data_IF_682619980105
#
_entry.id   IF_682619980105
#
_cell.length_a   1.000
_cell.length_b   1.000
_cell.length_c   1.000
_cell.angle_alpha   90.00
_cell.angle_beta   90.00
_cell.angle_gamma   90.00
#
_symmetry.space_group_name_H-M   'P 1'
#
loop_
_entity.id
_entity.type
_entity.pdbx_description
1 polymer ?
#
# COMPACT_ATOMS: atom_id res chain seq x y z
N UNK A 1 -0.76 -15.63 56.00
CA UNK A 1 -1.40 -15.02 55.01
C UNK A 1 -1.40 -16.44 53.79
N UNK A 2 -2.77 -16.39 53.65
CA UNK A 2 -3.37 -17.55 52.45
C UNK A 2 -3.30 -16.79 51.03
N UNK A 3 -2.29 -17.13 50.53
CA UNK A 3 -2.32 -17.35 49.08
C UNK A 3 -3.72 -17.76 48.35
N UNK A 4 -4.75 -16.44 48.28
CA UNK A 4 -5.66 -17.01 47.30
C UNK A 4 -5.52 -18.04 46.20
N UNK A 5 -5.51 -19.16 45.29
CA UNK A 5 -5.62 -19.67 44.33
C UNK A 5 -5.97 -18.96 43.43
N UNK A 6 -5.23 -18.21 42.51
CA UNK A 6 -5.61 -17.51 40.76
C UNK A 6 -7.64 -18.54 40.70
N UNK A 7 -8.39 -17.36 40.35
CA UNK A 7 -9.32 -17.89 40.15
C UNK A 7 -9.53 -18.08 38.55
N UNK A 8 -10.13 -19.33 37.73
CA UNK A 8 -9.91 -19.28 36.58
C UNK A 8 -10.67 -18.30 35.77
N UNK A 9 -9.88 -17.63 34.44
CA UNK A 9 -10.64 -16.38 33.59
C UNK A 9 -11.88 -16.64 33.10
N UNK A 10 -12.39 -15.75 33.53
CA UNK A 10 -14.63 -15.72 33.27
C UNK A 10 -14.45 -15.80 31.80
N UNK A 11 -15.77 -16.21 31.38
CA UNK A 11 -16.00 -16.80 29.51
C UNK A 11 -15.84 -14.91 29.40
N UNK A 12 -16.47 -13.82 29.81
CA UNK A 12 -16.16 -12.79 29.84
C UNK A 12 -14.95 -11.88 29.27
N UNK A 13 -14.10 -12.37 30.17
CA UNK A 13 -12.77 -11.90 30.51
C UNK A 13 -11.97 -12.41 29.21
N UNK A 14 -12.01 -13.85 28.79
CA UNK A 14 -11.53 -14.67 27.92
C UNK A 14 -11.83 -13.33 26.61
N UNK A 15 -12.74 -13.29 26.51
CA UNK A 15 -13.59 -12.70 25.03
C UNK A 15 -12.82 -11.08 25.02
N UNK A 16 -12.79 -10.39 25.97
CA UNK A 16 -11.97 -9.03 26.12
C UNK A 16 -10.85 -9.32 26.00
N UNK A 17 -9.95 -10.20 26.07
CA UNK A 17 -8.37 -10.25 26.07
C UNK A 17 -8.47 -10.90 24.81
N UNK A 18 -9.24 -11.32 24.05
CA UNK A 18 -9.45 -11.89 22.33
C UNK A 18 -9.50 -10.15 22.06
N UNK A 19 -10.16 -9.51 22.37
CA UNK A 19 -10.34 -8.07 21.53
C UNK A 19 -9.06 -7.14 21.71
N UNK A 20 -8.42 -7.41 22.84
CA UNK A 20 -7.64 -6.51 23.13
C UNK A 20 -5.92 -6.94 22.22
N UNK A 21 -6.11 -7.92 21.35
CA UNK A 21 -5.40 -8.57 20.60
C UNK A 21 -5.11 -7.67 19.33
N UNK A 22 -6.21 -6.74 19.49
CA UNK A 22 -6.50 -5.82 18.22
C UNK A 22 -5.30 -4.54 18.66
N UNK A 23 -5.21 -4.47 19.79
CA UNK A 23 -3.85 -3.57 20.22
C UNK A 23 -2.20 -3.71 19.68
N UNK A 24 -1.27 -3.16 19.65
CA UNK A 24 -0.48 -3.17 19.95
C UNK A 24 0.39 -3.96 20.83
N UNK A 25 0.99 -5.43 21.10
CA UNK A 25 1.70 -5.73 21.42
C UNK A 25 2.63 -5.01 23.28
N UNK A 26 3.64 -3.98 22.74
CA UNK A 26 4.17 -2.90 23.39
C UNK A 26 2.80 -2.32 24.71
N UNK A 27 1.76 -2.18 23.66
CA UNK A 27 0.54 -1.39 24.54
C UNK A 27 0.19 -2.21 25.27
N UNK A 28 -0.22 -3.12 24.96
CA UNK A 28 -0.88 -4.54 25.63
C UNK A 28 -0.07 -4.52 27.14
N UNK A 29 0.81 -5.04 26.88
CA UNK A 29 2.00 -5.14 27.87
C UNK A 29 1.81 -4.18 28.76
N UNK A 30 1.59 -2.95 28.57
CA UNK A 30 1.82 -1.91 29.62
C UNK A 30 0.52 -1.81 30.15
N UNK A 31 -0.66 -1.69 29.53
CA UNK A 31 -1.87 -1.32 29.76
C UNK A 31 -3.29 -1.89 29.56
N UNK A 32 -2.61 -3.90 29.44
CA UNK A 32 -3.76 -4.79 28.64
C UNK A 32 -4.25 -5.18 30.20
N UNK A 33 -3.78 -5.71 31.27
CA UNK A 33 -4.55 -5.48 32.85
C UNK A 33 -5.72 -4.43 32.86
N UNK A 34 -5.26 -2.85 32.55
CA UNK A 34 -5.54 -2.37 33.85
C UNK A 34 -7.39 -2.21 32.78
N UNK A 35 -6.80 -2.06 31.37
CA UNK A 35 -8.05 -1.89 30.34
C UNK A 35 -8.97 -3.30 30.79
N UNK A 36 -8.59 -4.32 30.68
CA UNK A 36 -9.35 -5.47 31.46
C UNK A 36 -9.99 -5.25 32.27
N UNK A 37 -9.33 -4.74 33.48
CA UNK A 37 -10.32 -4.44 34.86
C UNK A 37 -10.88 -3.75 35.11
N UNK A 38 -10.79 -2.24 34.08
CA UNK A 38 -12.28 -1.17 33.77
C UNK A 38 -13.05 -2.06 33.10
N UNK A 39 -12.68 -3.06 32.09
CA UNK A 39 -13.73 -3.20 31.01
C UNK A 39 -14.55 -4.46 31.96
N UNK A 40 -14.22 -5.14 33.11
CA UNK A 40 -15.01 -5.91 33.97
C UNK A 40 -15.73 -5.35 34.81
N UNK A 41 -15.24 -4.30 35.82
CA UNK A 41 -16.01 -3.62 36.22
C UNK A 41 -17.05 -2.61 36.08
N UNK A 42 -16.90 -2.11 34.72
CA UNK A 42 -18.26 -1.47 33.88
C UNK A 42 -18.59 -2.74 33.47
N UNK A 43 -18.74 -4.18 33.25
CA UNK A 43 -19.59 -5.04 32.73
C UNK A 43 -20.82 -5.17 33.68
N UNK A 44 -22.14 -5.49 33.68
CA UNK A 44 -23.42 -5.96 34.35
C UNK A 44 -22.99 -7.57 34.92
N UNK A 45 -23.35 -7.46 35.91
CA UNK A 45 -23.29 -8.67 36.83
C UNK A 45 -24.41 -9.51 35.70
N UNK A 46 -23.27 -10.60 35.83
CA UNK A 46 -23.93 -12.33 35.12
C UNK A 46 -23.49 -12.33 33.83
N UNK A 47 -23.06 -11.22 32.89
CA UNK A 47 -22.65 -10.83 31.47
C UNK A 47 -21.69 -11.85 30.99
N UNK A 48 -22.26 -12.49 29.76
CA UNK A 48 -20.77 -13.31 29.47
C UNK A 48 -20.34 -13.08 28.05
N UNK A 49 -20.81 -11.91 27.49
CA UNK A 49 -20.77 -11.88 26.14
C UNK A 49 -20.14 -9.98 26.18
N UNK A 50 -19.13 -9.20 25.61
CA UNK A 50 -19.01 -7.68 25.19
C UNK A 50 -20.45 -7.15 24.55
N UNK A 51 -20.67 -5.89 25.10
CA UNK A 51 -21.61 -5.77 24.48
C UNK A 51 -21.07 -5.13 23.12
N UNK A 52 -21.98 -5.10 21.56
CA UNK A 52 -21.14 -4.16 20.65
C UNK A 52 -20.81 -3.33 20.33
N UNK A 53 -21.31 -2.20 21.08
CA UNK A 53 -20.74 -0.61 21.39
C UNK A 53 -19.39 -1.17 21.73
N UNK A 54 -19.25 -1.54 22.78
CA UNK A 54 -17.73 -2.08 23.95
C UNK A 54 -16.82 -2.81 22.70
N UNK A 55 -17.25 -4.05 22.25
CA UNK A 55 -16.80 -4.63 21.13
C UNK A 55 -16.49 -3.07 20.35
N UNK A 56 -16.97 -3.46 19.39
CA UNK A 56 -16.56 -2.07 18.30
C UNK A 56 -15.67 -0.97 18.63
N UNK A 57 -15.90 -0.35 19.90
CA UNK A 57 -14.75 0.82 20.48
C UNK A 57 -13.82 -0.25 20.27
N UNK A 58 -12.85 -1.06 21.13
CA UNK A 58 -11.96 -1.85 21.17
C UNK A 58 -11.22 -1.95 20.22
N UNK A 59 -12.44 -2.59 18.66
CA UNK A 59 -11.18 -2.91 17.80
C UNK A 59 -11.25 -1.58 16.99
N UNK A 60 -11.83 -0.49 16.93
CA UNK A 60 -11.57 0.99 16.38
C UNK A 60 -10.21 1.56 16.93
N UNK A 61 -10.27 1.68 18.43
CA UNK A 61 -9.18 1.87 19.40
C UNK A 61 -8.33 1.28 18.95
N UNK A 62 -7.99 -0.26 19.13
CA UNK A 62 -6.52 -0.76 18.78
C UNK A 62 -6.10 -1.00 17.22
N UNK A 63 -7.34 -0.67 16.36
CA UNK A 63 -6.64 -0.07 15.20
C UNK A 63 -6.05 1.16 15.08
N UNK A 64 -6.88 2.46 15.68
CA UNK A 64 -5.85 3.47 15.93
C UNK A 64 -4.96 3.21 16.32
N UNK A 65 -4.87 2.65 17.67
CA UNK A 65 -3.45 2.48 18.25
C UNK A 65 -2.59 1.63 17.56
N UNK A 66 -2.75 0.69 16.77
CA UNK A 66 -1.65 0.04 15.31
C UNK A 66 -1.30 1.14 14.73
N UNK A 67 -2.19 1.89 13.96
CA UNK A 67 -1.89 3.17 12.56
C UNK A 67 -1.30 4.15 13.34
N UNK A 68 -1.35 5.06 14.66
CA UNK A 68 -0.68 5.69 14.97
C UNK A 68 0.41 4.79 15.94
N UNK A 69 0.74 3.82 16.36
CA UNK A 69 2.38 3.25 16.77
C UNK A 69 3.05 2.99 15.32
N UNK A 70 2.09 2.73 14.21
CA UNK A 70 3.16 2.90 13.04
C UNK A 70 3.75 4.19 12.31
N UNK A 71 3.07 5.03 12.79
CA UNK A 71 3.47 6.88 12.49
C UNK A 71 4.07 7.35 13.67
N UNK A 72 5.77 6.55 13.96
CA UNK A 72 6.55 6.78 14.36
C UNK A 72 7.62 6.75 13.53
N UNK A 73 8.71 7.97 14.24
CA UNK A 73 9.28 8.76 12.78
C UNK A 73 9.33 10.13 12.01
N UNK A 74 10.64 10.17 11.03
CA UNK A 74 9.92 11.48 9.89
C UNK A 74 8.63 11.03 8.98
N UNK A 75 7.61 11.85 9.11
CA UNK A 75 6.31 11.96 8.10
C UNK A 75 6.92 11.70 6.68
N UNK A 76 8.05 12.25 6.80
CA UNK A 76 8.37 12.53 5.25
C UNK A 76 8.92 12.06 4.39
N UNK A 77 10.08 11.07 5.20
CA UNK A 77 11.09 10.06 5.08
C UNK A 77 10.40 8.31 4.37
N UNK A 78 8.93 8.75 5.79
CA UNK A 78 8.54 7.40 5.59
C UNK A 78 7.25 6.97 5.14
N UNK A 79 7.09 8.41 4.19
CA UNK A 79 5.85 8.76 3.53
C UNK A 79 6.15 8.48 1.91
N UNK A 80 7.47 9.06 1.98
CA UNK A 80 8.15 8.63 0.33
C UNK A 80 8.49 7.58 0.57
N UNK A 81 9.34 6.51 1.35
CA UNK A 81 9.45 5.52 1.33
C UNK A 81 8.23 4.50 1.17
N UNK A 82 6.73 4.86 1.78
CA UNK A 82 5.53 4.35 1.08
C UNK A 82 5.29 4.58 -0.11
N UNK A 83 5.34 5.37 -0.73
CA UNK A 83 5.30 5.66 -1.66
C UNK A 83 5.79 5.63 -2.76
N UNK A 84 7.01 4.94 -2.70
CA UNK A 84 7.92 4.30 -3.66
C UNK A 84 7.61 2.82 -3.59
N UNK A 85 7.12 1.90 -2.02
CA UNK A 85 6.82 0.71 -1.83
C UNK A 85 5.62 0.48 -2.83
N UNK A 86 5.02 1.31 -2.81
CA UNK A 86 3.07 0.94 -3.53
C UNK A 86 3.92 1.15 -5.04
N UNK A 87 4.91 1.82 -5.53
CA UNK A 87 5.02 2.14 -6.74
C UNK A 87 6.00 0.72 -7.31
N UNK A 88 6.42 0.11 -6.03
CA UNK A 88 7.50 -1.20 -6.53
C UNK A 88 6.68 -2.15 -6.47
N UNK A 89 6.10 -2.33 -5.58
CA UNK A 89 4.85 -3.37 -6.21
C UNK A 89 4.24 -3.39 -6.88
N UNK A 90 3.53 -2.19 -7.63
CA UNK A 90 2.49 -1.71 -8.91
C UNK A 90 3.66 -2.24 -9.87
N UNK A 91 5.14 -2.21 -10.33
CA UNK A 91 6.07 -2.69 -11.29
C UNK A 91 5.92 -3.86 -11.15
N UNK A 92 6.26 -4.57 -9.95
CA UNK A 92 6.85 -6.02 -9.79
C UNK A 92 4.82 -6.79 -9.89
N UNK A 93 3.43 -6.35 -9.93
CA UNK A 93 2.44 -6.56 -10.29
C UNK A 93 2.07 -6.75 -11.76
N UNK A 94 2.88 -5.42 -12.64
CA UNK A 94 2.95 -6.05 -14.26
C UNK A 94 3.68 -6.45 -14.65
N UNK A 95 4.68 -6.92 -13.85
CA UNK A 95 5.54 -8.28 -14.82
C UNK A 95 4.79 -9.92 -14.14
N UNK A 96 4.12 -9.53 -12.76
CA UNK A 96 3.76 -11.19 -12.68
C UNK A 96 3.15 -11.96 -13.42
N UNK A 97 1.98 -11.57 -14.49
CA UNK A 97 1.66 -12.49 -15.17
C UNK A 97 2.15 -13.21 -16.49
N UNK A 98 3.40 -12.48 -16.56
CA UNK A 98 4.36 -12.75 -17.67
C UNK A 98 5.55 -13.50 -17.00
N UNK A 99 5.82 -13.93 -15.44
CA UNK A 99 6.67 -14.34 -14.73
C UNK A 99 7.42 -15.56 -15.78
N UNK A 100 6.88 -16.28 -15.90
CA UNK A 100 7.06 -18.05 -17.01
C UNK A 100 7.71 -17.33 -18.19
N UNK A 101 7.37 -16.32 -18.94
CA UNK A 101 7.69 -15.87 -19.83
C UNK A 101 9.14 -15.07 -20.00
N UNK A 102 9.30 -14.27 -18.88
CA UNK A 102 10.64 -13.57 -18.05
C UNK A 102 11.15 -13.93 -16.97
N UNK A 103 11.45 -14.68 -16.14
CA UNK A 103 11.74 -15.61 -14.58
C UNK A 103 12.86 -14.20 -14.15
N UNK A 104 13.72 -14.51 -14.95
CA UNK A 104 14.89 -13.31 -14.57
C UNK A 104 14.65 -11.81 -14.22
N UNK A 105 13.46 -11.35 -15.31
CA UNK A 105 13.11 -10.23 -14.77
C UNK A 105 12.13 -9.87 -13.55
N UNK A 106 11.23 -10.80 -13.49
CA UNK A 106 10.15 -10.64 -12.13
C UNK A 106 11.02 -11.33 -11.22
N UNK A 107 12.32 -11.90 -11.26
CA UNK A 107 12.71 -12.05 -10.04
C UNK A 107 13.52 -11.28 -9.59
N UNK A 108 14.42 -10.12 -10.41
CA UNK A 108 15.23 -8.92 -10.20
C UNK A 108 14.03 -8.01 -9.54
N UNK A 109 12.91 -8.11 -10.07
CA UNK A 109 11.60 -6.80 -9.83
C UNK A 109 11.23 -7.42 -8.40
N UNK A 110 11.50 -8.54 -8.29
CA UNK A 110 10.88 -9.01 -6.99
C UNK A 110 11.90 -8.70 -5.87
N UNK A 111 13.07 -9.02 -6.08
CA UNK A 111 14.31 -8.36 -5.31
C UNK A 111 14.20 -7.28 -5.01
N UNK A 112 14.08 -5.89 -6.34
CA UNK A 112 14.21 -4.86 -5.38
C UNK A 112 12.80 -4.17 -4.92
N UNK A 113 12.00 -4.82 -5.23
CA UNK A 113 10.64 -4.61 -3.86
C UNK A 113 10.97 -5.40 -2.34
N UNK A 114 11.53 -6.70 -2.35
CA UNK A 114 12.72 -6.84 -1.33
C UNK A 114 13.36 -5.67 -0.66
N UNK A 115 14.19 -5.36 -1.22
CA UNK A 115 15.39 -4.11 -0.91
C UNK A 115 14.56 -2.95 -0.28
N UNK A 116 13.85 -2.62 -1.48
CA UNK A 116 12.63 -1.46 -0.73
C UNK A 116 12.13 -1.45 0.60
N UNK A 117 11.35 -3.13 0.56
CA UNK A 117 11.01 -3.16 2.18
C UNK A 117 11.29 -3.97 3.38
N UNK A 118 12.80 -3.73 3.08
CA UNK A 118 14.25 -3.74 3.78
C UNK A 118 14.98 -2.67 4.20
N UNK A 119 14.36 -1.33 3.80
CA UNK A 119 15.19 -0.59 3.72
C UNK A 119 16.11 -0.38 2.97
N UNK A 120 17.18 -0.90 2.27
CA UNK A 120 18.43 -1.26 1.49
C UNK A 120 18.17 -0.55 -0.06
N UNK A 121 17.84 0.79 0.38
CA UNK A 121 17.96 1.80 -0.95
C UNK A 121 19.28 1.24 -1.76
N UNK A 122 20.92 1.30 -1.53
CA UNK A 122 21.57 1.11 -2.37
C UNK A 122 21.56 0.34 -3.30
N UNK A 123 20.82 -1.23 -2.46
CA UNK A 123 20.59 -2.33 -3.83
C UNK A 123 19.30 -2.22 -4.19
N UNK A 124 18.36 -1.63 -3.76
CA UNK A 124 17.37 -1.54 -4.69
C UNK A 124 17.60 -0.40 -5.86
N UNK A 125 18.30 0.48 -5.74
CA UNK A 125 18.79 1.45 -6.79
C UNK A 125 19.27 0.42 -8.01
N UNK A 126 20.24 -0.24 -8.15
CA UNK A 126 20.49 -0.90 -9.34
C UNK A 126 20.01 -1.79 -9.95
N UNK A 127 18.72 -2.70 -8.98
CA UNK A 127 17.97 -3.60 -9.55
C UNK A 127 17.00 -2.91 -10.26
N UNK A 128 16.12 -1.72 -9.58
CA UNK A 128 15.41 -0.93 -10.13
C UNK A 128 15.38 -0.40 -11.46
N UNK A 129 16.68 0.09 -11.55
CA UNK A 129 17.78 0.47 -12.91
C UNK A 129 17.67 -0.15 -13.68
N UNK A 130 18.08 -1.62 -13.87
CA UNK A 130 18.31 -2.62 -14.48
C UNK A 130 16.78 -3.11 -15.07
N UNK A 131 15.77 -3.23 -14.01
CA UNK A 131 14.72 -3.36 -13.99
C UNK A 131 13.71 -2.50 -15.47
N UNK A 132 14.38 -1.37 -14.79
CA UNK A 132 13.71 -0.11 -15.64
C UNK A 132 13.74 0.32 -17.14
N UNK A 133 15.11 -0.16 -16.99
CA UNK A 133 15.81 -0.14 -18.58
C UNK A 133 15.22 -1.00 -18.94
N UNK A 134 15.02 -2.39 -19.17
CA UNK A 134 14.75 -3.57 -19.42
C UNK A 134 12.83 -3.59 -19.69
N UNK A 135 12.32 -2.57 -18.70
CA UNK A 135 11.19 -2.41 -18.83
C UNK A 135 10.49 -1.07 -20.56
N UNK A 136 11.42 -0.25 -20.43
CA UNK A 136 11.40 0.70 -21.15
C UNK A 136 11.47 0.29 -22.90
N UNK A 137 12.83 -0.55 -22.82
CA UNK A 137 13.22 -1.06 -23.71
C UNK A 137 11.73 -2.30 -24.39
N UNK A 138 11.24 -3.01 -23.79
CA UNK A 138 10.37 -3.65 -23.72
C UNK A 138 8.94 -2.50 -24.71
N UNK A 139 8.59 -1.64 -23.49
CA UNK A 139 7.34 -0.41 -24.28
C UNK A 139 7.79 -0.24 -25.16
N UNK A 140 8.95 0.02 -25.62
CA UNK A 140 9.72 1.16 -27.05
C UNK A 140 9.93 0.03 -28.06
N UNK A 141 9.88 -1.53 -27.95
CA UNK A 141 10.38 -2.27 -29.29
C UNK A 141 11.32 -2.34 -29.71
N UNK A 142 12.18 -1.82 -28.58
CA UNK A 142 13.72 -2.03 -29.28
C UNK A 142 14.42 -3.19 -29.02
N UNK A 143 14.86 -3.87 -30.31
CA UNK A 143 15.12 -5.19 -30.58
C UNK A 143 16.31 -5.40 -30.16
N UNK A 144 17.37 -4.59 -30.20
CA UNK A 144 18.97 -4.93 -29.29
C UNK A 144 18.51 -5.34 -28.22
N UNK A 145 17.77 -5.65 -27.10
CA UNK A 145 17.64 -6.03 -25.70
C UNK A 145 17.03 -7.49 -25.57
N UNK A 146 15.71 -7.86 -26.94
CA UNK A 146 14.91 -8.66 -26.97
C UNK A 146 15.84 -10.66 -27.80
N UNK A 147 16.83 -10.34 -27.99
CA UNK A 147 17.76 -11.07 -28.44
C UNK A 147 18.38 -12.00 -27.49
N UNK A 148 18.35 -11.53 -26.27
CA UNK A 148 18.50 -12.26 -24.60
C UNK A 148 17.44 -12.79 -24.19
N UNK A 149 16.16 -12.52 -24.91
CA UNK A 149 15.19 -12.75 -24.01
C UNK A 149 14.15 -13.50 -25.19
N UNK A 150 13.06 -14.49 -24.44
CA UNK A 150 11.75 -14.94 -24.78
C UNK A 150 10.98 -13.99 -25.58
N UNK A 151 10.41 -14.07 -26.45
CA UNK A 151 9.36 -13.27 -26.93
C UNK A 151 8.62 -13.44 -25.28
N UNK A 152 7.76 -11.75 -25.86
CA UNK A 152 7.28 -11.76 -24.05
C UNK A 152 5.39 -11.65 -24.84
N UNK A 153 5.24 -12.79 -25.38
CA UNK A 153 3.82 -13.37 -25.53
C UNK A 153 2.90 -13.40 -25.16
N UNK A 154 1.34 -13.13 -25.24
CA UNK A 154 0.34 -13.25 -24.25
C UNK A 154 0.45 -14.20 -23.47
N UNK A 155 -0.07 -14.16 -22.37
CA UNK A 155 0.23 -15.55 -21.14
C UNK A 155 -2.00 -15.68 -20.72
N UNK A 156 -1.92 -17.13 -20.35
CA UNK A 156 -3.10 -17.38 -20.08
C UNK A 156 -4.00 -16.41 -19.23
N UNK A 157 -3.03 -15.38 -18.53
CA UNK A 157 -3.61 -14.67 -17.43
C UNK A 157 -3.53 -12.89 -18.09
N UNK A 158 -3.55 -12.95 -19.19
CA UNK A 158 -3.87 -11.42 -19.94
C UNK A 158 -3.29 -11.97 -21.52
N UNK A 159 -4.34 -11.47 -22.20
CA UNK A 159 -3.96 -11.57 -24.03
C UNK A 159 -3.83 -10.47 -24.81
N UNK A 160 -3.13 -9.65 -23.52
CA UNK A 160 -2.12 -8.37 -24.11
C UNK A 160 -0.32 -9.27 -23.97
N UNK A 161 0.17 -8.25 -25.41
CA UNK A 161 1.76 -8.21 -24.56
C UNK A 161 2.02 -7.59 -23.61
N UNK A 162 3.54 -7.80 -22.84
CA UNK A 162 3.86 -6.78 -22.09
C UNK A 162 4.64 -5.85 -22.50
N UNK A 163 4.16 -4.53 -21.50
CA UNK A 163 3.46 -3.09 -22.11
C UNK A 163 2.77 -2.79 -23.67
N UNK A 164 2.19 -3.94 -23.95
CA UNK A 164 1.78 -3.57 -25.81
C UNK A 164 0.86 -1.70 -25.60
N UNK A 165 0.00 -1.77 -24.10
CA UNK A 165 -0.28 -0.66 -24.46
C UNK A 165 -0.20 0.33 -23.79
N UNK A 166 1.31 0.55 -23.23
CA UNK A 166 1.78 1.46 -22.53
C UNK A 166 2.90 2.19 -23.37
N UNK A 167 3.13 3.76 -22.93
CA UNK A 167 4.03 4.46 -23.66
C UNK A 167 5.20 4.05 -22.88
N UNK A 168 6.32 3.92 -23.84
CA UNK A 168 7.96 3.69 -23.10
C UNK A 168 8.18 5.22 -22.52
N UNK A 169 7.38 6.09 -22.92
CA UNK A 169 7.51 7.58 -21.85
C UNK A 169 6.92 7.26 -20.22
N UNK A 170 5.92 6.56 -20.21
CA UNK A 170 5.04 6.20 -19.16
C UNK A 170 5.64 5.82 -18.40
N UNK A 171 6.18 4.16 -18.84
CA UNK A 171 7.25 3.63 -18.32
C UNK A 171 8.23 3.82 -17.71
N UNK A 172 9.23 4.85 -18.20
CA UNK A 172 10.41 5.49 -18.14
C UNK A 172 10.40 6.34 -16.59
N UNK A 173 9.42 7.38 -16.89
CA UNK A 173 8.16 8.31 -15.82
C UNK A 173 8.41 7.01 -14.26
N UNK A 174 7.79 6.33 -14.40
CA UNK A 174 7.54 5.46 -13.42
C UNK A 174 8.99 5.18 -12.39
N UNK A 175 9.52 4.40 -13.53
CA UNK A 175 10.52 3.85 -13.13
C UNK A 175 11.76 4.85 -12.48
N UNK A 176 11.21 6.46 -13.09
CA UNK A 176 12.10 7.57 -12.79
C UNK A 176 11.71 8.05 -11.35
N UNK A 177 10.39 8.03 -11.24
CA UNK A 177 9.96 8.50 -10.03
C UNK A 177 10.38 7.16 -8.88
N UNK A 178 10.43 5.88 -9.21
CA UNK A 178 11.26 5.18 -7.89
C UNK A 178 12.60 5.52 -7.86
N UNK A 179 13.44 5.78 -8.67
CA UNK A 179 15.14 5.97 -8.72
C UNK A 179 15.12 7.13 -8.02
N UNK A 180 14.15 8.44 -8.76
CA UNK A 180 14.79 9.55 -8.08
C UNK A 180 14.79 8.95 -6.21
N UNK A 181 12.99 8.75 -5.89
CA UNK A 181 12.68 8.66 -4.46
C UNK A 181 13.88 7.85 -3.43
N UNK A 182 14.70 6.94 -4.44
CA UNK A 182 15.13 5.93 -3.92
C UNK A 182 16.74 6.63 -3.44
N UNK A 183 16.84 7.78 -4.55
CA UNK A 183 18.42 8.79 -4.17
C UNK A 183 18.34 10.09 -3.11
N UNK A 184 16.54 10.12 -3.08
CA UNK A 184 16.31 11.09 -1.95
C UNK A 184 16.54 10.45 -0.76
N UNK A 185 15.84 9.12 -0.60
CA UNK A 185 15.96 8.39 0.60
C UNK A 185 17.56 8.07 0.59
N UNK A 186 18.14 7.73 0.11
CA UNK A 186 19.83 7.67 0.30
C UNK A 186 20.45 8.81 0.63
N UNK A 187 20.18 9.73 0.56
CA UNK A 187 20.96 11.33 0.42
C UNK A 187 20.47 11.58 2.59
N UNK A 188 19.39 10.86 3.02
CA UNK A 188 19.19 10.85 4.12
C UNK A 188 19.14 9.80 5.30
N UNK A 189 20.42 9.26 4.89
CA UNK A 189 20.89 7.86 5.36
C UNK A 189 21.02 8.29 7.29
N UNK A 190 21.04 8.94 7.98
CA UNK A 190 21.06 9.56 9.34
C UNK A 190 19.56 8.78 9.89
N UNK A 191 18.23 9.12 8.79
CA UNK A 191 17.36 8.46 9.07
C UNK A 191 16.91 6.93 9.14
N UNK A 192 17.12 5.89 9.82
CA UNK A 192 16.93 4.68 9.67
C UNK A 192 15.41 4.30 9.23
N UNK A 193 15.06 3.77 8.36
CA UNK A 193 14.43 3.55 7.62
C UNK A 193 13.37 2.69 7.84
N UNK A 194 12.15 2.07 8.18
CA UNK A 194 11.35 1.45 8.90
C UNK A 194 11.39 0.17 7.77
N UNK A 195 12.05 -1.07 8.73
CA UNK A 195 11.21 -2.50 8.00
C UNK A 195 9.71 -2.64 7.71
N UNK A 196 9.44 -2.53 6.42
CA UNK A 196 7.91 -2.71 5.72
C UNK A 196 7.75 -4.27 6.34
N UNK A 197 6.15 -4.45 6.44
CA UNK A 197 5.79 -6.04 6.30
C UNK A 197 5.83 -6.93 5.28
N UNK A 198 6.01 -8.24 5.19
CA UNK A 198 5.76 -9.06 4.19
C UNK A 198 4.45 -8.83 3.27
N UNK A 199 3.11 -8.31 3.87
CA UNK A 199 2.23 -8.23 3.59
C UNK A 199 2.44 -7.23 1.89
N UNK A 200 3.03 -6.78 1.76
CA UNK A 200 3.21 -6.15 0.64
C UNK A 200 3.24 -6.94 -0.60
N UNK A 201 3.83 -8.17 -0.54
CA UNK A 201 3.67 -9.26 -1.29
C UNK A 201 2.50 -9.70 -1.64
N UNK A 202 1.36 -10.12 -1.01
CA UNK A 202 0.04 -10.64 -1.30
C UNK A 202 -0.47 -9.38 -2.14
N UNK A 203 -0.43 -8.06 -1.70
CA UNK A 203 -0.99 -6.78 -2.42
C UNK A 203 -0.67 -6.85 -3.85
N UNK A 204 1.00 -7.20 -3.80
CA UNK A 204 1.63 -6.64 -5.90
C UNK A 204 0.85 -8.12 -6.57
N UNK A 205 0.32 -9.23 -5.72
CA UNK A 205 -0.26 -10.51 -6.01
C UNK A 205 -1.47 -9.95 -6.56
N UNK A 206 -2.51 -9.50 -5.45
CA UNK A 206 -3.70 -9.34 -5.68
C UNK A 206 -3.72 -7.76 -6.96
N UNK A 207 -2.88 -6.86 -6.74
CA UNK A 207 -2.81 -6.40 -7.92
C UNK A 207 -2.92 -6.76 -9.30
N UNK A 208 -1.68 -7.72 -9.25
CA UNK A 208 -1.70 -8.15 -10.58
C UNK A 208 -2.65 -9.02 -11.06
N UNK A 209 -3.50 -9.84 -10.15
CA UNK A 209 -4.76 -10.62 -10.46
C UNK A 209 -5.59 -9.48 -10.73
N UNK A 210 -6.06 -8.33 -10.29
CA UNK A 210 -7.30 -7.21 -10.22
C UNK A 210 -6.63 -6.86 -12.04
N UNK A 211 -5.95 -7.49 -12.60
CA UNK A 211 -5.67 -6.75 -14.02
C UNK A 211 -6.46 -6.83 -14.55
N UNK A 212 -6.46 -6.52 -16.62
CA UNK A 212 -7.42 -6.27 -17.50
C UNK A 212 -8.45 -7.45 -17.61
N UNK A 213 -8.62 -8.08 -16.93
CA UNK A 213 -9.49 -9.50 -17.61
C UNK A 213 -11.02 -9.65 -17.33
N UNK A 214 -11.28 -8.50 -17.19
CA UNK A 214 -12.51 -8.12 -17.16
C UNK A 214 -13.48 -6.89 -17.92
N UNK A 215 -12.80 -6.58 -18.66
CA UNK A 215 -12.76 -5.95 -19.80
C UNK A 215 -13.29 -6.15 -21.00
N UNK A 216 -13.71 -5.53 -22.09
CA UNK A 216 -14.25 -5.47 -22.99
C UNK A 216 -13.04 -5.32 -23.96
N UNK A 217 -12.71 -6.18 -25.13
CA UNK A 217 -11.30 -6.66 -25.57
C UNK A 217 -10.95 -5.21 -26.56
N UNK A 218 -12.41 -4.14 -27.10
CA UNK A 218 -12.36 -3.36 -28.01
C UNK A 218 -11.62 -2.35 -27.42
N UNK A 219 -11.06 -1.91 -26.33
CA UNK A 219 -10.67 -0.85 -25.98
C UNK A 219 -9.31 -0.61 -25.70
N UNK A 220 -8.52 0.29 -26.48
CA UNK A 220 -7.01 0.63 -27.09
C UNK A 220 -6.59 1.00 -25.08
N UNK A 221 -7.23 1.25 -24.00
CA UNK A 221 -6.54 1.85 -22.93
C UNK A 221 -7.82 0.96 -22.03
N UNK A 222 -7.93 0.23 -21.38
CA UNK A 222 -8.98 -1.00 -20.63
C UNK A 222 -9.15 -0.21 -19.27
N UNK A 223 -10.18 0.08 -19.23
CA UNK A 223 -9.98 0.27 -17.27
C UNK A 223 -10.53 -0.48 -16.51
N UNK A 224 -9.97 -1.45 -15.77
CA UNK A 224 -10.74 -2.52 -15.02
C UNK A 224 -11.29 -2.28 -13.77
N UNK A 225 -12.48 -2.70 -13.79
CA UNK A 225 -12.97 -2.41 -12.53
C UNK A 225 -12.57 -2.79 -11.28
N UNK A 226 -11.98 -3.93 -11.24
CA UNK A 226 -11.46 -4.60 -10.51
C UNK A 226 -10.08 -3.66 -9.88
N UNK A 227 -9.22 -3.48 -10.90
CA UNK A 227 -8.10 -2.22 -10.46
C UNK A 227 -8.72 -0.81 -9.77
N UNK A 228 -10.16 -0.49 -10.13
CA UNK A 228 -10.24 0.77 -9.60
C UNK A 228 -10.81 0.51 -7.98
N UNK A 229 -11.46 -0.57 -8.33
CA UNK A 229 -11.60 -0.89 -6.87
C UNK A 229 -10.58 -1.51 -5.62
N UNK A 230 -9.66 -2.02 -6.22
CA UNK A 230 -8.40 -2.48 -5.38
C UNK A 230 -7.77 -0.68 -5.55
N UNK A 231 -6.96 0.17 -6.09
CA UNK A 231 -6.86 1.93 -5.99
C UNK A 231 -7.81 2.22 -5.19
N UNK A 232 -9.48 2.23 -5.39
CA UNK A 232 -9.78 2.90 -4.37
C UNK A 232 -9.73 2.74 -3.05
N UNK A 233 -10.01 1.22 -2.64
CA UNK A 233 -9.64 1.05 -1.11
C UNK A 233 -8.08 1.75 -1.12
N UNK A 234 -7.11 1.24 -1.86
CA UNK A 234 -5.94 1.50 -1.07
C UNK A 234 -5.71 3.10 -0.74
N UNK A 235 -6.49 3.73 -1.52
CA UNK A 235 -6.47 5.42 -1.59
C UNK A 235 -7.44 5.66 -0.06
N UNK A 236 -8.59 5.07 -0.26
CA UNK A 236 -9.79 5.27 0.86
C UNK A 236 -9.20 5.10 2.56
N UNK A 237 -8.28 3.72 2.00
CA UNK A 237 -7.23 3.22 3.81
C UNK A 237 -6.47 4.44 3.79
N UNK A 238 -6.04 4.88 2.77
CA UNK A 238 -4.57 6.14 2.90
C UNK A 238 -5.35 7.24 3.67
N UNK A 239 -6.56 7.60 3.46
CA UNK A 239 -7.12 8.51 3.75
C UNK A 239 -7.86 8.51 5.04
N UNK A 240 -8.20 7.15 5.17
CA UNK A 240 -8.77 6.67 7.05
C UNK A 240 -7.57 6.98 7.64
N UNK A 241 -6.49 6.71 7.27
CA UNK A 241 -4.65 6.74 8.08
C UNK A 241 -4.61 7.50 8.67
N UNK A 242 -4.51 9.19 7.18
CA UNK A 242 -4.43 10.08 7.67
C UNK A 242 -5.39 11.09 8.56
N UNK A 243 -6.61 10.63 8.63
CA UNK A 243 -7.43 11.01 9.17
C UNK A 243 -7.64 10.41 10.59
N UNK A 244 -7.17 9.13 11.00
CA UNK A 244 -6.77 8.50 12.47
C UNK A 244 -5.90 9.01 13.11
N UNK A 245 -4.55 8.95 11.98
CA UNK A 245 -3.18 9.62 12.10
C UNK A 245 -2.77 10.80 12.73
N UNK A 246 -3.54 11.90 12.10
CA UNK A 246 -3.48 13.36 11.43
C UNK A 246 -2.00 13.57 10.69
N UNK A 247 -1.59 12.51 10.35
CA UNK A 247 -0.32 12.75 9.79
C UNK A 247 -0.35 12.47 8.18
N UNK A 248 0.99 13.08 7.47
CA UNK A 248 0.96 13.51 6.47
C UNK A 248 1.32 12.31 5.11
N UNK A 249 1.60 11.21 5.85
CA UNK A 249 2.84 10.21 5.19
C UNK A 249 2.26 9.73 4.52
N UNK A 250 0.58 9.20 4.11
CA UNK A 250 -0.08 8.83 3.53
C UNK A 250 -0.23 9.40 2.79
N UNK A 251 -1.00 10.68 2.64
CA UNK A 251 -0.96 11.68 1.94
C UNK A 251 -0.10 11.80 0.59
N UNK A 252 1.50 11.71 1.10
CA UNK A 252 2.12 11.88 0.59
C UNK A 252 2.30 10.54 -0.50
N UNK A 253 2.80 9.56 0.09
CA UNK A 253 2.38 7.69 -0.53
C UNK A 253 1.28 8.05 -1.61
N UNK A 254 0.37 8.36 -1.45
CA UNK A 254 -1.00 8.64 -2.45
C UNK A 254 -0.87 9.90 -3.44
N UNK A 255 -0.43 10.56 -3.48
CA UNK A 255 0.18 11.62 -3.92
C UNK A 255 1.28 11.08 -4.96
N UNK A 256 2.39 10.27 -4.43
CA UNK A 256 3.24 9.64 -5.36
C UNK A 256 2.74 8.59 -6.49
N UNK A 257 1.91 7.91 -5.95
CA UNK A 257 1.06 6.93 -6.52
C UNK A 257 0.18 7.61 -7.67
N UNK A 258 -0.59 8.78 -7.18
CA UNK A 258 -1.27 9.57 -8.37
C UNK A 258 -0.95 10.18 -9.47
N UNK A 259 0.75 10.65 -9.03
CA UNK A 259 1.62 11.41 -9.85
C UNK A 259 1.78 9.90 -11.00
N UNK A 260 2.06 9.04 -10.58
CA UNK A 260 2.42 7.94 -11.81
C UNK A 260 0.93 7.68 -12.57
N UNK A 261 0.24 7.27 -11.72
CA UNK A 261 -1.23 7.34 -12.51
C UNK A 261 -1.56 8.03 -13.71
N UNK A 262 -1.22 9.37 -13.06
CA UNK A 262 -1.47 10.52 -13.73
C UNK A 262 -0.43 10.97 -15.33
N UNK A 263 0.74 10.08 -15.04
CA UNK A 263 1.07 10.28 -16.31
C UNK A 263 0.95 9.12 -17.38
N UNK A 264 0.37 7.90 -16.91
CA UNK A 264 0.29 7.02 -17.95
C UNK A 264 -1.12 7.42 -18.54
N UNK A 265 -2.13 8.37 -17.94
CA UNK A 265 -3.18 8.83 -18.29
C UNK A 265 -3.01 10.07 -19.12
N UNK A 266 -1.53 10.80 -18.96
CA UNK A 266 -1.30 11.94 -19.99
C UNK A 266 -0.94 11.72 -21.44
N UNK A 267 0.06 10.15 -21.12
CA UNK A 267 0.18 9.79 -22.56
C UNK A 267 -0.66 9.33 -23.30
N UNK A 268 -1.83 9.27 -22.99
CA UNK A 268 -3.21 8.43 -23.83
C UNK A 268 -4.19 9.59 -23.73
N UNK A 269 -4.02 11.04 -24.08
CA UNK A 269 -4.70 12.30 -23.53
C UNK A 269 -5.52 11.88 -25.01
N UNK A 270 -5.55 11.67 -26.24
CA UNK A 270 -6.17 11.46 -27.39
C UNK A 270 -7.05 10.53 -27.56
N UNK A 271 -7.40 9.99 -26.18
CA UNK A 271 -7.55 8.32 -26.50
C UNK A 271 -8.78 8.38 -25.04
N UNK A 272 -8.78 9.22 -24.08
CA UNK A 272 -9.67 9.43 -22.74
C UNK A 272 -10.79 9.72 -22.88
N UNK A 273 -11.39 8.61 -22.45
CA UNK A 273 -12.91 8.29 -22.42
C UNK A 273 -13.42 9.34 -20.85
N UNK A 274 -14.61 9.33 -21.24
CA UNK A 274 -15.22 9.81 -19.65
C UNK A 274 -15.18 9.29 -18.70
N UNK A 275 -15.32 7.81 -18.66
CA UNK A 275 -14.89 6.66 -17.85
C UNK A 275 -13.26 6.92 -17.36
N UNK A 276 -12.05 7.20 -18.17
CA UNK A 276 -11.21 7.54 -17.39
C UNK A 276 -10.99 8.83 -16.81
N UNK A 277 -11.43 9.94 -17.16
CA UNK A 277 -11.49 11.19 -16.52
C UNK A 277 -12.51 10.87 -15.01
N UNK A 278 -13.34 10.02 -14.47
CA UNK A 278 -14.28 9.84 -13.68
C UNK A 278 -13.32 9.32 -13.01
N UNK A 279 -12.59 7.85 -13.09
CA UNK A 279 -11.82 7.40 -12.68
C UNK A 279 -10.52 7.64 -12.22
N UNK A 280 -10.02 9.19 -12.96
CA UNK A 280 -9.07 9.89 -12.49
C UNK A 280 -9.57 10.63 -11.50
N UNK A 281 -10.70 11.37 -11.40
CA UNK A 281 -11.40 12.01 -10.46
C UNK A 281 -11.53 11.47 -9.46
N UNK A 282 -11.66 9.87 -9.16
CA UNK A 282 -12.11 9.52 -7.79
C UNK A 282 -10.70 9.49 -7.27
N UNK A 283 -9.83 9.07 -7.99
CA UNK A 283 -8.38 8.59 -7.13
C UNK A 283 -8.00 10.14 -6.73
N UNK A 284 -8.05 11.16 -7.84
CA UNK A 284 -7.76 12.47 -7.22
C UNK A 284 -8.23 13.36 -5.58
N UNK A 285 -9.61 12.79 -5.69
CA UNK A 285 -10.35 13.42 -4.86
C UNK A 285 -10.30 12.34 -3.80
N UNK A 286 -9.91 11.25 -3.35
CA UNK A 286 -9.25 10.62 -2.27
C UNK A 286 -7.88 10.88 -1.62
N UNK A 287 -7.23 11.56 -3.17
CA UNK A 287 -5.94 11.77 -2.14
C UNK A 287 -5.98 13.44 -1.92
N UNK A 288 -6.51 14.05 -2.42
CA UNK A 288 -6.51 15.84 -1.84
C UNK A 288 -7.43 15.18 -0.37
N UNK A 289 -8.35 14.24 -0.54
CA UNK A 289 -9.31 14.04 0.66
C UNK A 289 -7.96 13.89 1.92
N UNK A 290 -7.11 12.93 1.71
CA UNK A 290 -5.71 12.48 2.55
C UNK A 290 -5.06 13.67 2.80
N UNK A 291 -5.14 14.89 2.15
CA UNK A 291 -4.14 15.60 2.14
C UNK A 291 -4.62 17.01 3.14
N UNK A 292 -5.97 17.00 2.55
CA UNK A 292 -6.82 17.75 3.82
C UNK A 292 -6.98 17.21 5.21
N UNK A 293 -7.42 15.99 5.25
CA UNK A 293 -8.10 15.72 6.80
C UNK A 293 -7.13 16.10 8.03
N UNK A 294 -5.69 16.51 8.02
CA UNK A 294 -5.04 16.78 9.00
C UNK A 294 -4.98 18.43 8.97
N UNK A 295 -5.49 18.86 8.15
CA UNK A 295 -5.70 20.33 8.54
C UNK A 295 -7.13 20.77 9.14
N UNK A 296 -8.00 20.43 9.30
CA UNK A 296 -9.26 20.71 9.09
C UNK A 296 -9.79 20.36 10.70
N UNK A 297 -8.62 19.74 11.54
CA UNK A 297 -8.80 20.06 12.89
C UNK A 297 -7.64 21.26 13.65
N UNK A 298 -7.13 21.57 12.85
CA UNK A 298 -5.95 22.48 13.66
C UNK A 298 -7.02 24.00 14.09
N UNK A 299 -8.37 24.07 13.04
CA UNK A 299 -8.66 25.27 13.33
C UNK A 299 -10.12 25.20 14.26
N UNK A 300 -10.16 24.20 14.98
CA UNK A 300 -11.52 23.75 16.05
C UNK A 300 -10.64 24.22 17.36
N UNK A 301 -9.12 24.38 17.85
CA UNK A 301 -8.61 24.23 18.78
C UNK A 301 -8.08 26.19 19.00
N UNK A 302 -8.34 26.74 18.10
CA UNK A 302 -8.42 27.61 18.37
C UNK A 302 -9.63 29.01 18.60
N UNK A 303 -10.31 27.98 18.77
CA UNK A 303 -11.95 28.45 19.08
C UNK A 303 -12.13 27.69 20.49
#
# INVERSE_FOLDING_TARGET
MTATAPQPPTALERRYRRLLRAYPRKYRAAHGDELLDVLLESADAGRTVPALREAWGLLTGGVRSRVAHQATGSAWVDGLHLGITAVAAANLAALLPYAAAIPLWTLLSALALLAVLRGRVLVAFPLSLVTGVKAVAVAGGWQAFNRTLLPVEPSFLTPQGLFADSSPFAVAATYAVVLIGLLVLASRRREALRIRSWWWWPAAVAIAWAGPHWMEEDTIFPLSLSRLAVEATALGLALACCYLTRDHRWALAAGIYLLVTSIELTTHAEELTRQHLAYWGVLTVLTLGATSAPFRRRRHCLD
#
